data_IF_365957887948
#
_entry.id   IF_365957887948
#
_cell.length_a   1.000
_cell.length_b   1.000
_cell.length_c   1.000
_cell.angle_alpha   90.00
_cell.angle_beta   90.00
_cell.angle_gamma   90.00
#
_symmetry.space_group_name_H-M   'P 1'
#
loop_
_entity.id
_entity.type
_entity.pdbx_description
1 polymer ?
#
# COMPACT_ATOMS: atom_id res chain seq x y z
N UNK A 1 -12.54 4.53 -12.78
CA UNK A 1 -11.53 5.86 -12.32
C UNK A 1 -10.43 5.61 -13.63
N UNK A 2 -10.31 6.89 -14.40
CA UNK A 2 -9.14 6.66 -15.12
C UNK A 2 -9.33 8.04 -15.56
N UNK A 3 -8.19 8.93 -15.97
CA UNK A 3 -6.76 8.25 -16.34
C UNK A 3 -6.43 8.32 -14.92
N UNK A 4 -5.54 7.19 -14.68
CA UNK A 4 -4.48 7.95 -13.40
C UNK A 4 -3.14 8.32 -13.73
N UNK A 5 -3.39 9.11 -12.62
CA UNK A 5 -2.26 10.31 -11.85
C UNK A 5 -0.73 9.95 -12.67
N UNK A 6 -0.72 10.47 -14.03
CA UNK A 6 0.43 10.49 -14.84
C UNK A 6 2.00 10.59 -13.85
N UNK A 7 1.93 11.74 -12.60
CA UNK A 7 3.05 11.32 -11.51
C UNK A 7 3.20 10.37 -10.51
N UNK A 8 2.09 9.69 -10.56
CA UNK A 8 2.36 7.98 -10.02
C UNK A 8 3.62 7.12 -10.28
N UNK A 9 3.42 7.02 -11.78
CA UNK A 9 5.30 5.96 -11.65
C UNK A 9 6.33 6.81 -10.99
N UNK A 10 6.65 8.10 -10.90
CA UNK A 10 7.60 8.32 -10.61
C UNK A 10 7.96 8.24 -9.18
N UNK A 11 6.43 8.81 -8.38
CA UNK A 11 6.15 8.54 -6.85
C UNK A 11 6.49 7.12 -6.81
N UNK A 12 6.12 5.96 -7.23
CA UNK A 12 6.28 4.58 -7.11
C UNK A 12 7.46 3.92 -7.02
N UNK A 13 8.19 4.63 -8.29
CA UNK A 13 9.70 4.06 -8.19
C UNK A 13 10.65 4.25 -6.97
N UNK A 14 10.12 5.20 -5.92
CA UNK A 14 11.08 5.46 -4.87
C UNK A 14 10.17 4.56 -3.62
N UNK A 15 9.81 3.64 -4.31
CA UNK A 15 9.03 2.72 -2.90
C UNK A 15 9.28 0.90 -2.94
N UNK A 16 9.53 0.29 -2.36
CA UNK A 16 9.51 -0.72 -2.74
C UNK A 16 8.28 -2.02 -3.32
N UNK A 17 7.16 -1.43 -2.86
CA UNK A 17 5.66 -1.96 -3.61
C UNK A 17 5.00 -1.26 -3.71
N UNK A 18 3.62 -1.28 -3.87
CA UNK A 18 2.30 -0.12 -4.21
C UNK A 18 0.95 -1.83 -4.01
N UNK A 19 0.85 -0.54 -2.51
CA UNK A 19 -0.83 -1.32 -2.57
C UNK A 19 -2.13 -0.55 -2.43
N UNK A 20 -3.08 -1.21 -3.43
CA UNK A 20 -3.83 -0.55 -4.07
C UNK A 20 -5.36 -1.15 -3.23
N UNK A 21 -6.13 -0.83 -2.55
CA UNK A 21 -7.05 -0.57 -1.65
C UNK A 21 -8.26 -0.30 -2.62
N UNK A 22 -9.55 -1.05 -2.54
CA UNK A 22 -10.16 -0.55 -3.45
C UNK A 22 -11.76 -1.35 -3.01
N UNK A 23 -13.06 -0.53 -3.01
CA UNK A 23 -14.07 -1.10 -2.55
C UNK A 23 -15.03 -1.53 -3.54
N UNK A 24 -14.49 -2.17 -4.36
CA UNK A 24 -14.25 -2.75 -6.21
C UNK A 24 -14.16 -4.28 -6.12
N UNK A 25 -14.54 -4.96 -7.19
CA UNK A 25 -14.15 -6.02 -7.64
C UNK A 25 -12.62 -5.74 -7.97
N UNK A 26 -11.58 -6.49 -7.80
CA UNK A 26 -10.55 -6.67 -8.19
C UNK A 26 -10.61 -7.00 -9.25
N UNK A 27 -10.85 -7.54 -10.21
CA UNK A 27 -10.75 -7.89 -11.67
C UNK A 27 -11.25 -6.31 -12.73
N UNK A 28 -10.21 -5.94 -13.03
CA UNK A 28 -10.66 -4.54 -14.12
C UNK A 28 -10.79 -3.66 -13.46
N UNK A 29 -10.84 -3.48 -11.68
CA UNK A 29 -10.50 -2.42 -11.07
C UNK A 29 -9.88 -1.34 -11.12
N UNK A 30 -9.00 -0.71 -10.18
CA UNK A 30 -7.87 0.63 -9.57
C UNK A 30 -7.11 -0.05 -9.96
N UNK A 31 -6.70 -1.45 -9.24
CA UNK A 31 -5.75 -2.30 -9.04
C UNK A 31 -5.26 -2.24 -10.71
N UNK A 32 -5.68 -2.62 -11.72
CA UNK A 32 -5.57 -3.09 -12.80
C UNK A 32 -4.84 -2.18 -13.43
N UNK A 33 -5.70 -1.04 -13.28
CA UNK A 33 -5.45 0.60 -14.37
C UNK A 33 -4.13 0.71 -13.83
N UNK A 34 -3.59 1.17 -12.33
CA UNK A 34 -2.14 0.98 -11.57
C UNK A 34 -1.33 0.24 -12.30
N UNK A 35 -1.63 -1.10 -12.34
CA UNK A 35 -1.03 -2.01 -12.54
C UNK A 35 -0.15 -1.83 -14.21
N UNK A 36 -1.31 -0.79 -14.88
CA UNK A 36 -1.00 -0.91 -16.44
C UNK A 36 -0.19 0.69 -16.57
N UNK A 37 -0.84 1.41 -15.62
CA UNK A 37 0.64 2.39 -15.97
C UNK A 37 2.07 2.35 -15.49
N UNK A 38 1.78 1.38 -14.23
CA UNK A 38 3.20 1.35 -13.96
C UNK A 38 3.90 0.43 -14.83
N UNK A 39 3.72 -0.38 -15.83
CA UNK A 39 3.76 -1.20 -17.11
C UNK A 39 4.50 -0.22 -18.31
N UNK A 40 3.19 0.63 -18.68
CA UNK A 40 3.26 1.40 -19.33
C UNK A 40 4.00 3.01 -19.56
N UNK A 41 4.85 2.69 -17.98
CA UNK A 41 6.10 3.63 -17.44
C UNK A 41 6.99 2.92 -17.66
N UNK A 42 7.35 1.11 -17.43
CA UNK A 42 8.57 0.91 -16.97
C UNK A 42 9.12 0.80 -15.44
N UNK A 43 7.94 1.28 -14.57
CA UNK A 43 7.91 0.76 -13.28
C UNK A 43 8.02 -0.12 -12.74
N UNK A 44 9.21 -1.41 -12.77
CA UNK A 44 9.35 -2.60 -12.35
C UNK A 44 8.81 -3.02 -10.92
N UNK A 45 8.00 -3.15 -10.17
CA UNK A 45 7.82 -3.13 -8.96
C UNK A 45 6.95 -4.14 -8.25
N UNK A 46 6.53 -4.63 -7.48
CA UNK A 46 5.24 -5.33 -6.98
C UNK A 46 4.25 -4.39 -6.53
N UNK A 47 3.25 -4.84 -7.59
CA UNK A 47 1.74 -4.18 -6.77
C UNK A 47 0.96 -5.41 -6.44
N UNK A 48 0.62 -4.94 -5.34
CA UNK A 48 -0.86 -5.70 -4.52
C UNK A 48 -2.50 -5.19 -4.38
N UNK A 49 -3.58 -6.01 -5.25
CA UNK A 49 -4.69 -5.37 -5.16
C UNK A 49 -5.44 -6.37 -3.76
N UNK A 50 -5.88 -5.07 -3.09
CA UNK A 50 -7.35 -5.80 -2.05
C UNK A 50 -8.25 -4.84 -2.30
N UNK A 51 -8.98 -6.05 -2.82
CA UNK A 51 -10.53 -5.42 -3.61
C UNK A 51 -11.42 -6.38 -3.36
N UNK A 52 -12.83 -6.78 -3.57
CA UNK A 52 -13.35 -7.43 -3.56
C UNK A 52 -13.95 -8.51 -4.55
N UNK A 53 -13.55 -10.06 -4.59
CA UNK A 53 -13.46 -11.06 -5.22
C UNK A 53 -14.95 -11.10 -6.42
N UNK A 54 -14.20 -11.42 -7.32
CA UNK A 54 -15.42 -11.28 -8.45
C UNK A 54 -16.23 -12.97 -7.73
N UNK A 55 -17.23 -12.39 -7.09
CA UNK A 55 -18.17 -13.43 -6.38
C UNK A 55 -19.90 -13.27 -6.06
N UNK A 56 -20.40 -13.48 -5.74
CA UNK A 56 -21.35 -13.04 -4.97
C UNK A 56 -21.36 -13.51 -3.51
N UNK A 57 -21.57 -12.27 -2.60
CA UNK A 57 -20.90 -12.42 -1.78
C UNK A 57 -22.04 -12.56 -0.85
N UNK A 58 -22.23 -13.45 0.72
CA UNK A 58 -23.52 -13.66 1.35
C UNK A 58 -23.96 -11.94 1.72
N UNK A 59 -25.65 -12.08 1.84
CA UNK A 59 -25.80 -11.15 3.10
C UNK A 59 -25.58 -11.02 4.62
N UNK A 60 -24.92 -9.50 4.84
CA UNK A 60 -24.66 -9.87 6.36
C UNK A 60 -24.36 -7.87 6.33
N UNK A 61 -23.85 -7.64 7.65
CA UNK A 61 -23.61 -6.13 8.04
C UNK A 61 -22.21 -5.74 6.85
N UNK A 62 -22.00 -4.87 6.99
CA UNK A 62 -20.60 -4.46 5.72
C UNK A 62 -19.60 -4.73 6.35
N UNK A 63 -19.61 -4.51 7.56
CA UNK A 63 -18.36 -5.13 8.47
C UNK A 63 -17.63 -6.41 8.50
N UNK A 64 -18.96 -7.68 8.53
CA UNK A 64 -19.08 -8.74 8.51
C UNK A 64 -18.34 -9.48 7.27
N UNK A 65 -18.99 -8.46 6.23
CA UNK A 65 -18.91 -8.91 4.50
C UNK A 65 -17.24 -8.57 4.47
N UNK A 66 -16.75 -7.60 4.78
CA UNK A 66 -15.24 -7.07 4.63
C UNK A 66 -14.26 -7.73 5.15
N UNK A 67 -14.86 -8.49 6.48
CA UNK A 67 -13.73 -9.71 7.67
C UNK A 67 -13.87 -10.71 6.69
N UNK A 68 -15.19 -11.26 6.43
CA UNK A 68 -15.05 -12.71 5.60
C UNK A 68 -14.14 -12.99 4.32
N UNK A 69 -14.30 -11.27 3.53
CA UNK A 69 -13.15 -11.61 2.25
C UNK A 69 -11.95 -10.73 2.71
N UNK A 70 -11.34 -11.05 3.68
CA UNK A 70 -10.48 -10.53 4.81
C UNK A 70 -9.85 -9.09 3.92
N UNK A 71 -10.96 -7.85 3.74
CA UNK A 71 -10.50 -6.15 3.41
C UNK A 71 -11.10 -5.71 5.03
N UNK A 72 -10.37 -6.03 5.95
CA UNK A 72 -9.98 -5.43 7.13
C UNK A 72 -8.81 -4.75 7.38
N UNK A 73 -8.19 -3.95 7.74
CA UNK A 73 -7.19 -2.89 8.23
C UNK A 73 -6.13 -3.71 8.46
N UNK A 74 -6.25 -5.23 9.59
CA UNK A 74 -5.24 -6.05 10.12
C UNK A 74 -5.00 -6.64 9.37
N UNK A 75 -5.82 -7.46 8.49
CA UNK A 75 -5.34 -8.67 7.51
C UNK A 75 -4.84 -7.73 6.11
N UNK A 76 -5.30 -6.69 5.80
CA UNK A 76 -4.33 -6.02 4.48
C UNK A 76 -3.38 -4.82 5.13
N UNK A 77 -2.69 -4.85 6.90
CA UNK A 77 -1.42 -4.43 6.74
C UNK A 77 -0.48 -5.54 7.18
N UNK A 78 -1.12 -6.73 7.37
CA UNK A 78 -0.15 -8.28 7.46
C UNK A 78 0.06 -8.62 6.54
N UNK A 79 -0.73 -8.44 5.47
CA UNK A 79 -0.51 -9.00 3.69
C UNK A 79 0.67 -8.33 3.04
N UNK A 80 0.64 -6.73 3.34
CA UNK A 80 1.68 -5.70 3.11
C UNK A 80 3.04 -6.38 3.71
N UNK A 81 2.84 -6.19 4.80
CA UNK A 81 4.08 -6.74 5.88
C UNK A 81 5.14 -7.92 5.21
N UNK A 82 4.02 -9.01 5.05
CA UNK A 82 4.64 -10.64 4.57
C UNK A 82 5.22 -9.74 3.34
N UNK A 83 4.72 -9.50 2.28
CA UNK A 83 5.21 -8.95 0.86
C UNK A 83 6.24 -8.69 1.13
N UNK A 84 6.56 -7.50 2.11
CA UNK A 84 7.95 -6.63 2.48
C UNK A 84 8.75 -7.70 2.80
N UNK A 85 8.57 -8.71 3.59
CA UNK A 85 9.86 -9.78 4.37
C UNK A 85 10.35 -10.37 3.10
N UNK A 86 9.25 -10.66 1.92
CA UNK A 86 9.35 -11.80 1.05
C UNK A 86 10.77 -10.65 0.04
N UNK A 87 10.48 -9.40 -0.30
CA UNK A 87 10.77 -8.79 -1.57
C UNK A 87 12.46 -8.39 -0.54
N UNK A 88 12.58 -8.39 0.57
CA UNK A 88 13.49 -8.31 1.21
C UNK A 88 14.77 -9.48 1.32
N UNK A 89 13.66 -10.49 1.90
CA UNK A 89 14.36 -11.76 1.72
C UNK A 89 15.22 -11.95 -0.04
N UNK A 90 14.53 -11.72 -0.90
CA UNK A 90 14.75 -11.88 -2.25
C UNK A 90 15.62 -11.04 -2.72
N UNK A 91 16.36 -9.77 -2.21
CA UNK A 91 16.93 -8.73 -2.68
C UNK A 91 17.51 -8.84 -1.29
N UNK A 92 18.50 -9.28 -0.95
CA UNK A 92 19.63 -8.59 0.60
C UNK A 92 20.71 -7.68 0.11
N UNK A 93 21.11 -7.35 -1.09
CA UNK A 93 21.43 -5.91 -0.89
C UNK A 93 20.77 -4.51 -1.20
N UNK A 94 18.99 -4.52 -1.32
CA UNK A 94 18.90 -3.57 -1.34
C UNK A 94 18.17 -3.28 0.02
N UNK A 95 17.88 -4.78 0.96
CA UNK A 95 17.33 -4.83 2.34
C UNK A 95 18.23 -3.95 3.53
N UNK A 96 19.25 -4.04 3.27
CA UNK A 96 20.76 -2.66 3.57
C UNK A 96 20.41 -1.61 3.66
N UNK A 97 20.09 -1.06 2.59
CA UNK A 97 20.33 -0.10 2.17
C UNK A 97 18.31 0.93 2.54
N UNK A 98 17.31 0.02 2.58
CA UNK A 98 16.32 0.48 3.14
C UNK A 98 15.69 -0.09 4.36
N UNK A 99 16.87 -0.26 5.20
CA UNK A 99 16.71 -0.40 6.18
C UNK A 99 17.38 1.11 7.28
N UNK A 100 18.19 1.56 6.99
CA UNK A 100 18.95 2.86 6.83
C UNK A 100 18.05 3.87 6.49
N UNK A 101 17.22 3.88 4.80
CA UNK A 101 16.23 4.55 4.76
C UNK A 101 15.04 5.00 5.80
N UNK A 102 14.63 3.54 6.27
CA UNK A 102 13.67 3.37 7.42
C UNK A 102 13.96 4.27 8.25
N UNK A 103 15.39 4.07 8.98
CA UNK A 103 15.74 4.22 10.12
C UNK A 103 15.69 6.14 10.11
N UNK A 104 16.33 6.50 9.25
CA UNK A 104 15.81 7.89 8.53
C UNK A 104 14.61 8.20 8.57
N UNK A 105 13.52 7.64 8.21
CA UNK A 105 12.68 8.01 8.02
C UNK A 105 11.32 7.66 9.21
N UNK A 106 12.00 6.99 9.96
CA UNK A 106 10.89 6.80 11.44
C UNK A 106 11.66 7.94 12.33
N UNK A 107 13.00 8.44 12.08
CA UNK A 107 13.57 9.49 12.80
C UNK A 107 12.68 11.13 12.55
N UNK A 108 12.33 11.06 11.45
CA UNK A 108 11.47 11.92 10.75
C UNK A 108 10.19 12.12 10.87
N UNK A 109 9.39 11.16 11.04
CA UNK A 109 8.15 10.89 11.71
C UNK A 109 8.41 11.01 13.24
N UNK A 110 9.08 10.47 13.74
CA UNK A 110 8.79 10.99 15.42
C UNK A 110 9.31 12.47 16.00
N UNK A 111 10.25 13.05 14.81
CA UNK A 111 10.57 14.23 15.14
C UNK A 111 8.90 15.42 14.45
N UNK A 112 8.12 14.85 13.64
CA UNK A 112 7.39 15.53 13.23
C UNK A 112 5.89 15.77 14.66
N UNK A 113 6.00 14.50 14.97
CA UNK A 113 4.99 13.95 15.96
C UNK A 113 5.05 14.78 17.33
N UNK A 114 6.39 15.23 17.30
CA UNK A 114 7.21 16.26 18.93
C UNK A 114 6.48 17.39 18.62
N UNK A 115 6.59 17.88 17.35
CA UNK A 115 6.38 19.30 17.06
C UNK A 115 4.90 19.71 17.05
N UNK A 116 4.51 18.54 16.77
CA UNK A 116 2.62 18.51 16.89
C UNK A 116 1.71 18.82 17.84
N UNK A 117 2.72 17.91 19.41
CA UNK A 117 2.25 17.80 20.58
C UNK A 117 2.64 19.32 21.25
N UNK A 118 3.74 19.64 20.89
CA UNK A 118 3.94 21.31 21.50
C UNK A 118 2.84 22.69 21.22
N UNK A 119 2.33 21.83 20.06
CA UNK A 119 1.70 23.87 19.74
C UNK A 119 0.43 23.65 20.41
N UNK A 120 -0.44 22.39 20.29
CA UNK A 120 -1.57 22.01 21.47
C UNK A 120 -1.66 22.60 22.62
N UNK A 121 -0.51 22.80 23.47
CA UNK A 121 -0.57 23.15 24.91
C UNK A 121 -0.11 24.74 25.01
N UNK A 122 -0.54 25.40 23.99
CA UNK A 122 -0.69 26.98 23.81
C UNK A 122 -1.99 27.52 23.33
N UNK A 123 -3.02 26.88 23.67
CA UNK A 123 -4.22 27.30 23.16
C UNK A 123 -5.12 26.89 24.52
#
# INVERSE_FOLDING_TARGET
MKPVDPELPGLAARHRLVAVVEDNVRTGGVGAAVAQTLRDAEVDLPVRTFGIPEAFLAHAKRGEVLADIGLTPAEIAGRIGAALTRIEAAHPERAGAAAEARTAARAGTAAGARTAAAKESQA
#
